data_IF_907773864781
#
_entry.id   IF_907773864781
#
_cell.length_a   1.000
_cell.length_b   1.000
_cell.length_c   1.000
_cell.angle_alpha   90.00
_cell.angle_beta   90.00
_cell.angle_gamma   90.00
#
_symmetry.space_group_name_H-M   'P 1'
#
loop_
_entity.id
_entity.type
_entity.pdbx_description
1 polymer ?
#
# COMPACT_ATOMS: atom_id res chain seq x y z
N UNK A 1 1.59 -9.29 15.63
CA UNK A 1 1.76 -7.83 16.33
C UNK A 1 -0.21 -7.99 16.02
N UNK A 2 -1.15 -6.91 16.57
CA UNK A 2 -2.68 -7.12 17.01
C UNK A 2 -2.63 -6.27 16.08
N UNK A 3 -3.10 -6.28 14.75
CA UNK A 3 -3.55 -5.48 13.50
C UNK A 3 -4.98 -6.29 13.24
N UNK A 4 -5.51 -4.45 12.69
CA UNK A 4 -7.06 -5.00 12.53
C UNK A 4 -7.15 -4.39 11.05
N UNK A 5 -7.25 -5.43 9.75
CA UNK A 5 -7.58 -5.08 8.55
C UNK A 5 -9.00 -4.75 8.03
N UNK A 6 -8.97 -3.51 7.43
CA UNK A 6 -9.86 -2.82 7.15
C UNK A 6 -10.35 -2.71 5.52
N UNK A 7 -11.39 -3.35 5.17
CA UNK A 7 -11.57 -4.04 3.47
C UNK A 7 -12.91 -3.23 3.23
N UNK A 8 -13.28 -2.42 2.40
CA UNK A 8 -14.39 -1.78 1.56
C UNK A 8 -15.37 -2.45 1.31
N UNK A 9 -16.29 -2.79 1.08
CA UNK A 9 -16.76 -3.76 0.47
C UNK A 9 -16.95 -3.22 -1.22
N UNK A 10 -16.62 -4.36 -2.07
CA UNK A 10 -16.66 -4.13 -3.30
C UNK A 10 -17.89 -3.36 -4.19
N UNK A 11 -17.48 -2.05 -4.60
CA UNK A 11 -18.42 -1.28 -5.96
C UNK A 11 -18.98 -0.18 -4.85
N UNK A 12 -19.09 0.52 -3.77
CA UNK A 12 -19.63 1.48 -3.28
C UNK A 12 -18.69 2.70 -2.15
N UNK A 13 -17.07 2.73 -2.94
CA UNK A 13 -16.41 3.56 -2.51
C UNK A 13 -16.70 5.04 -1.60
N UNK A 14 -17.76 5.70 -1.96
CA UNK A 14 -18.40 7.45 -1.82
C UNK A 14 -18.79 7.42 -0.86
N UNK A 15 -19.66 5.91 -0.31
CA UNK A 15 -20.79 6.30 1.00
C UNK A 15 -20.63 5.48 1.94
N UNK A 16 -19.29 4.91 2.30
CA UNK A 16 -19.74 3.96 3.55
C UNK A 16 -18.82 4.69 4.89
N UNK A 17 -18.19 6.23 4.64
CA UNK A 17 -17.46 6.28 6.20
C UNK A 17 -17.76 7.56 6.85
N UNK A 18 -19.10 7.22 7.46
CA UNK A 18 -19.66 8.37 8.27
C UNK A 18 -18.91 8.82 9.89
N UNK A 19 -18.96 9.53 10.00
CA UNK A 19 -18.78 9.63 11.78
C UNK A 19 -19.28 8.16 12.78
N UNK A 20 -20.17 8.55 12.62
CA UNK A 20 -20.60 7.25 13.55
C UNK A 20 -20.71 6.22 13.09
N UNK A 21 -20.20 5.49 11.80
CA UNK A 21 -19.51 4.53 11.78
C UNK A 21 -18.00 3.78 11.83
N UNK A 22 -17.12 5.21 11.88
CA UNK A 22 -15.90 5.01 13.10
C UNK A 22 -16.11 4.83 14.11
N UNK A 23 -17.00 5.58 14.89
CA UNK A 23 -17.12 5.54 16.25
C UNK A 23 -18.08 3.91 16.46
N UNK A 24 -18.13 3.37 15.80
CA UNK A 24 -18.87 2.02 15.90
C UNK A 24 -18.31 1.21 15.77
N UNK A 25 -16.78 0.91 14.52
CA UNK A 25 -16.22 0.60 14.23
C UNK A 25 -14.77 0.49 15.61
N UNK A 26 -14.71 1.43 16.20
CA UNK A 26 -13.43 1.71 16.95
C UNK A 26 -14.03 1.43 18.74
N UNK A 27 -15.41 1.60 18.94
CA UNK A 27 -15.82 1.25 20.08
C UNK A 27 -15.24 -0.36 20.51
N UNK A 28 -14.45 0.45 21.80
CA UNK A 28 -13.89 -0.43 22.77
C UNK A 28 -12.68 -0.66 22.41
N UNK A 29 -12.43 -0.05 21.25
CA UNK A 29 -10.66 -0.78 20.36
C UNK A 29 -9.83 0.44 20.96
N UNK A 30 -9.11 0.23 21.84
CA UNK A 30 -7.98 0.96 22.55
C UNK A 30 -6.64 1.33 21.38
N UNK A 31 -6.96 2.57 20.38
CA UNK A 31 -6.19 2.41 19.46
C UNK A 31 -4.72 2.76 19.56
N UNK A 32 -4.19 3.10 20.92
CA UNK A 32 -2.80 3.09 21.12
C UNK A 32 -2.37 1.96 21.18
N UNK A 33 -2.45 0.81 21.27
CA UNK A 33 -2.19 -0.43 21.49
C UNK A 33 -2.53 -1.67 20.24
N UNK A 34 -2.79 -0.84 19.02
CA UNK A 34 -2.78 -1.80 17.88
C UNK A 34 -2.11 -0.70 16.89
N UNK A 35 -2.37 -1.49 15.58
CA UNK A 35 -2.12 -1.21 14.35
C UNK A 35 -3.14 -0.94 13.65
N UNK A 36 -3.18 -0.13 12.68
CA UNK A 36 -4.44 0.05 11.79
C UNK A 36 -4.21 0.13 10.41
N UNK A 37 -4.46 -1.09 10.17
CA UNK A 37 -4.32 -1.23 8.37
C UNK A 37 -5.74 -1.04 7.37
N UNK A 38 -5.14 0.08 6.88
CA UNK A 38 -6.71 0.79 5.45
C UNK A 38 -6.21 -0.09 4.55
N UNK A 39 -6.65 -0.95 3.93
CA UNK A 39 -6.80 -1.70 2.54
C UNK A 39 -7.82 -0.42 1.42
N UNK A 40 -7.20 0.98 0.76
CA UNK A 40 -7.88 1.84 0.51
C UNK A 40 -7.53 1.82 -1.38
N UNK A 41 -7.52 0.35 -1.94
CA UNK A 41 -6.74 -0.02 -3.56
C UNK A 41 -8.00 0.70 -4.20
N UNK A 42 -7.45 1.63 -5.22
CA UNK A 42 -8.76 1.97 -6.21
C UNK A 42 -9.33 3.25 -5.81
N UNK A 43 -9.14 3.39 -4.49
CA UNK A 43 -10.34 4.16 -4.08
C UNK A 43 -9.29 5.98 -4.82
N UNK A 44 -10.36 6.60 -4.98
CA UNK A 44 -10.41 8.39 -5.65
C UNK A 44 -9.72 9.27 -4.66
N UNK A 45 -10.39 9.36 -3.44
CA UNK A 45 -9.82 9.87 -2.52
C UNK A 45 -10.13 9.36 -0.62
N UNK A 46 -8.89 8.98 -0.62
CA UNK A 46 -8.48 8.47 0.48
C UNK A 46 -8.32 8.98 1.90
N UNK A 47 -8.60 10.42 1.88
CA UNK A 47 -8.15 11.22 2.40
C UNK A 47 -9.32 11.84 3.96
N UNK A 48 -10.77 11.92 3.36
CA UNK A 48 -11.81 11.55 4.53
C UNK A 48 -11.55 10.63 5.24
N UNK A 49 -11.14 9.42 5.35
CA UNK A 49 -11.24 8.42 6.05
C UNK A 49 -10.16 8.45 7.03
N UNK A 50 -8.98 8.82 6.71
CA UNK A 50 -7.91 9.10 7.67
C UNK A 50 -8.18 10.33 8.33
N UNK A 51 -8.53 10.86 7.73
CA UNK A 51 -8.99 12.17 8.66
C UNK A 51 -9.88 12.32 10.10
N UNK A 52 -11.24 11.71 9.30
CA UNK A 52 -12.34 11.20 10.47
C UNK A 52 -12.00 10.29 11.28
N UNK A 53 -10.59 9.19 11.21
CA UNK A 53 -9.83 8.43 12.12
C UNK A 53 -9.29 9.20 13.22
N UNK A 54 -8.51 10.08 12.93
CA UNK A 54 -8.01 11.24 13.69
C UNK A 54 -8.43 11.92 14.38
N UNK A 55 -9.58 12.41 13.42
CA UNK A 55 -10.83 13.43 14.72
C UNK A 55 -11.37 12.13 15.32
N UNK A 56 -11.86 11.02 15.63
CA UNK A 56 -12.27 9.94 16.32
C UNK A 56 -10.95 9.80 17.54
N UNK A 57 -9.65 9.57 17.09
CA UNK A 57 -9.00 9.69 17.85
C UNK A 57 -8.69 10.72 19.17
N UNK A 58 -8.53 12.10 18.10
CA UNK A 58 -8.70 13.45 19.22
C UNK A 58 -9.60 13.23 20.02
N UNK A 59 -11.07 12.75 19.70
CA UNK A 59 -12.15 13.07 20.60
C UNK A 59 -12.07 12.12 21.73
N UNK A 60 -11.49 11.04 21.75
CA UNK A 60 -11.38 10.11 22.57
C UNK A 60 -10.20 10.05 23.41
N UNK A 61 -9.07 11.17 23.03
CA UNK A 61 -7.84 12.16 24.14
C UNK A 61 -7.12 11.21 23.72
N UNK A 62 -6.41 10.53 22.61
CA UNK A 62 -5.28 9.42 22.25
C UNK A 62 -4.90 10.37 21.72
N UNK A 63 -2.78 9.82 21.78
CA UNK A 63 -1.95 10.24 21.47
C UNK A 63 -1.86 10.67 20.07
N UNK A 64 -2.04 10.92 19.37
CA UNK A 64 -2.21 10.89 17.65
C UNK A 64 -0.63 10.82 16.78
N UNK A 65 0.45 11.47 17.61
CA UNK A 65 1.10 11.25 17.04
C UNK A 65 1.83 9.78 17.27
N UNK A 66 1.31 9.15 17.85
CA UNK A 66 1.58 7.89 18.58
C UNK A 66 0.71 6.30 17.38
N UNK A 67 -0.32 6.98 17.26
CA UNK A 67 -0.79 5.98 16.69
C UNK A 67 -0.35 5.43 15.55
N UNK A 68 -0.09 4.05 15.65
CA UNK A 68 0.42 3.45 14.32
C UNK A 68 -0.11 2.71 12.84
N UNK A 69 0.08 2.92 12.04
CA UNK A 69 -0.88 2.21 10.72
C UNK A 69 0.25 1.93 9.70
N UNK A 70 -0.89 2.04 8.87
CA UNK A 70 -0.67 1.38 6.86
C UNK A 70 -2.31 1.53 6.58
N UNK A 71 -1.46 2.35 5.20
CA UNK A 71 -2.47 2.45 4.38
C UNK A 71 -2.34 2.11 2.74
N UNK A 72 -2.90 0.61 2.06
CA UNK A 72 -2.38 0.65 1.29
C UNK A 72 -3.39 1.18 -0.16
N UNK A 73 -2.74 2.09 -0.85
CA UNK A 73 -3.60 2.62 -2.30
C UNK A 73 -2.99 1.80 -3.71
N UNK A 74 -1.91 1.48 -3.46
CA UNK A 74 -1.94 0.67 -4.94
C UNK A 74 -1.22 -0.66 -4.63
N UNK A 75 -1.57 -1.55 -5.93
CA UNK A 75 -1.54 -2.98 -6.09
C UNK A 75 -0.37 -3.06 -7.70
N UNK A 76 -0.21 -4.39 -7.44
CA UNK A 76 0.33 -4.70 -8.80
C UNK A 76 -0.19 -5.97 -9.54
N UNK A 77 -1.90 -6.24 -8.85
CA UNK A 77 -2.27 -7.51 -9.46
C UNK A 77 -2.75 -7.04 -11.04
N UNK A 78 -2.47 -7.14 -12.07
CA UNK A 78 -2.21 -7.29 -13.03
C UNK A 78 -3.81 -7.44 -13.66
N UNK A 79 -4.28 -5.93 -14.20
CA UNK A 79 -5.29 -6.23 -15.46
C UNK A 79 -3.95 -5.82 -16.92
N UNK A 80 -3.51 -7.13 -17.03
CA UNK A 80 -3.06 -7.13 -18.02
C UNK A 80 -1.65 -6.56 -18.11
N UNK A 81 -0.80 -6.81 -17.45
CA UNK A 81 0.05 -5.68 -17.94
C UNK A 81 1.76 -6.39 -19.46
N UNK A 82 0.50 -6.37 -20.22
CA UNK A 82 1.52 -7.19 -21.53
C UNK A 82 2.51 -5.91 -21.35
N UNK A 83 3.87 -6.58 -21.55
CA UNK A 83 5.08 -6.49 -21.36
C UNK A 83 5.68 -5.19 -22.48
N UNK A 84 5.05 -4.07 -22.77
CA UNK A 84 5.16 -3.47 -23.85
C UNK A 84 5.74 -2.20 -23.98
N UNK A 85 4.47 -1.28 -22.97
CA UNK A 85 4.55 -0.12 -22.81
C UNK A 85 3.98 0.20 -21.34
N UNK A 86 4.75 0.70 -20.94
CA UNK A 86 4.90 1.65 -19.18
C UNK A 86 4.55 3.09 -19.19
N UNK A 87 3.91 3.85 -18.61
CA UNK A 87 4.10 5.61 -19.14
C UNK A 87 2.72 5.72 -18.11
N UNK A 88 3.19 7.39 -17.75
CA UNK A 88 1.82 8.10 -17.07
C UNK A 88 1.18 8.14 -18.11
N UNK A 89 -0.36 8.49 -17.70
CA UNK A 89 -1.52 9.50 -18.59
C UNK A 89 -2.14 9.97 -17.71
N UNK A 90 -2.65 11.30 -18.76
CA UNK A 90 -3.14 12.70 -18.23
C UNK A 90 -4.77 12.27 -17.79
N UNK A 91 -5.57 11.17 -18.65
CA UNK A 91 -7.11 10.97 -19.12
C UNK A 91 -7.52 9.52 -18.74
N UNK A 92 -8.75 9.69 -18.07
CA UNK A 92 -9.14 8.56 -17.58
C UNK A 92 -10.05 7.47 -18.69
N UNK A 93 -10.27 8.07 -19.59
CA UNK A 93 -11.32 7.37 -20.93
C UNK A 93 -10.37 6.28 -22.02
N UNK A 94 -8.65 6.44 -21.76
CA UNK A 94 -8.67 5.67 -22.96
C UNK A 94 -7.83 4.71 -22.45
N UNK A 95 -8.45 3.21 -22.79
CA UNK A 95 -7.64 2.33 -22.30
C UNK A 95 -8.19 1.31 -21.11
N UNK A 96 -8.17 -0.08 -21.38
CA UNK A 96 -8.57 -0.72 -19.97
C UNK A 96 -7.53 -1.51 -19.41
N UNK A 97 -6.11 -1.42 -19.27
CA UNK A 97 -4.94 -2.17 -19.29
C UNK A 97 -3.71 -1.19 -19.05
N UNK A 98 -3.79 -0.07 -18.94
CA UNK A 98 -2.57 0.56 -18.78
C UNK A 98 -2.72 1.78 -17.97
N UNK A 99 -1.62 2.04 -17.35
CA UNK A 99 -1.24 3.82 -16.44
C UNK A 99 -1.52 4.04 -15.49
N UNK A 100 -0.65 4.52 -14.60
CA UNK A 100 -0.98 5.14 -13.24
C UNK A 100 -1.83 6.28 -13.44
N UNK A 101 -3.13 6.47 -12.94
CA UNK A 101 -3.85 7.87 -13.10
C UNK A 101 -3.00 8.97 -12.02
N UNK A 102 -2.55 10.10 -12.60
CA UNK A 102 -2.14 11.14 -12.31
C UNK A 102 -3.10 11.82 -10.98
N UNK A 103 -4.80 11.65 -11.40
CA UNK A 103 -5.34 12.25 -10.40
C UNK A 103 -5.30 11.11 -9.49
N UNK A 104 -5.39 10.14 -9.57
CA UNK A 104 -5.10 9.16 -8.24
C UNK A 104 -3.62 9.45 -7.27
N UNK A 105 -2.53 9.48 -8.03
CA UNK A 105 -1.86 9.91 -7.73
C UNK A 105 -1.05 11.08 -6.77
N UNK A 106 -2.31 12.02 -7.25
CA UNK A 106 -2.06 13.56 -6.96
C UNK A 106 -3.09 13.39 -5.62
N UNK A 107 -4.13 12.63 -5.55
CA UNK A 107 -4.46 12.22 -4.36
C UNK A 107 -3.63 11.37 -3.52
N UNK A 108 -3.64 10.90 -3.66
CA UNK A 108 -2.00 9.71 -3.12
C UNK A 108 -1.22 10.38 -2.41
N UNK A 109 -0.90 11.67 -2.78
CA UNK A 109 0.20 12.70 -2.39
C UNK A 109 -0.18 13.14 -1.61
N UNK A 110 -1.43 14.18 -1.81
CA UNK A 110 -2.24 14.80 -0.84
C UNK A 110 -2.34 13.88 0.69
N UNK A 111 -2.99 12.62 1.05
CA UNK A 111 -2.72 12.12 2.04
C UNK A 111 -1.84 12.01 2.55
N UNK A 112 -0.46 11.51 1.64
CA UNK A 112 0.41 11.56 2.41
C UNK A 112 1.00 12.57 2.99
N UNK A 113 1.03 13.94 2.50
CA UNK A 113 1.57 14.96 2.83
C UNK A 113 0.96 15.92 4.27
N UNK A 114 -0.24 15.00 4.32
CA UNK A 114 -1.67 15.65 5.43
C UNK A 114 -1.05 14.17 7.18
N UNK A 115 -0.53 13.29 6.25
CA UNK A 115 -0.16 12.05 7.16
C UNK A 115 0.97 11.95 7.97
N UNK A 116 1.89 12.90 7.15
CA UNK A 116 3.27 13.43 7.20
C UNK A 116 3.47 14.01 8.63
N UNK A 117 2.54 14.79 8.62
CA UNK A 117 1.97 15.89 9.38
C UNK A 117 1.62 15.69 11.29
N UNK A 118 0.52 15.20 10.44
CA UNK A 118 -0.99 14.83 11.60
C UNK A 118 -0.65 13.17 12.34
N UNK A 119 -0.01 12.47 11.63
CA UNK A 119 0.10 11.01 11.57
C UNK A 119 1.86 10.18 11.28
N UNK A 120 2.39 10.81 11.91
CA UNK A 120 4.19 10.15 11.86
C UNK A 120 4.57 9.26 12.17
N UNK A 121 4.18 8.40 12.66
CA UNK A 121 4.02 7.08 12.68
C UNK A 121 2.94 5.89 12.03
N UNK A 122 1.96 6.53 10.56
CA UNK A 122 1.86 6.03 10.00
C UNK A 122 2.71 6.11 8.85
N UNK A 123 2.40 5.26 7.93
CA UNK A 123 3.02 4.80 6.53
C UNK A 123 1.52 4.82 5.72
N UNK A 124 1.47 5.66 4.57
CA UNK A 124 0.36 5.75 3.90
C UNK A 124 0.27 5.00 2.15
N UNK A 125 1.65 5.32 2.06
CA UNK A 125 1.81 5.35 0.06
C UNK A 125 2.42 3.76 0.57
N UNK A 126 1.08 2.56 0.62
CA UNK A 126 1.41 1.41 0.85
C UNK A 126 1.55 0.78 -0.95
N UNK A 127 2.40 0.03 -1.15
CA UNK A 127 2.30 -0.69 -2.44
C UNK A 127 2.24 -2.23 -2.30
N UNK A 128 1.36 -2.52 -2.47
CA UNK A 128 0.68 -4.51 -2.51
C UNK A 128 1.50 -4.86 -3.85
N UNK A 129 2.31 -5.81 -3.30
CA UNK A 129 3.13 -6.58 -4.50
C UNK A 129 2.78 -8.09 -4.30
N UNK A 130 1.51 -8.29 -5.41
CA UNK A 130 1.42 -9.92 -5.51
C UNK A 130 2.27 -10.59 -5.84
N UNK A 131 2.16 -11.57 -5.31
CA UNK A 131 2.35 -13.06 -6.23
C UNK A 131 1.50 -13.70 -6.64
N UNK A 132 1.75 -13.64 -8.32
CA UNK A 132 1.11 -14.48 -9.40
C UNK A 132 0.52 -15.80 -8.74
N UNK A 133 -0.56 -16.05 -8.28
CA UNK A 133 -0.67 -17.79 -7.48
C UNK A 133 -0.67 -18.92 -8.51
N UNK A 134 -0.93 -18.39 -9.87
CA UNK A 134 -0.91 -19.79 -10.78
C UNK A 134 0.48 -19.60 -12.26
N UNK A 135 1.16 -18.97 -11.86
CA UNK A 135 2.42 -18.87 -12.55
C UNK A 135 4.00 -18.76 -12.59
N UNK A 136 5.15 -19.93 -12.78
CA UNK A 136 6.36 -19.79 -12.03
C UNK A 136 6.79 -17.73 -11.64
N UNK A 137 6.57 -17.95 -10.67
CA UNK A 137 6.99 -16.71 -9.88
C UNK A 137 8.19 -15.72 -10.56
N UNK A 138 8.12 -14.63 -11.71
CA UNK A 138 9.33 -14.20 -11.83
C UNK A 138 9.49 -12.66 -10.94
N UNK A 139 10.30 -13.36 -10.16
CA UNK A 139 10.67 -12.72 -8.89
C UNK A 139 11.47 -11.44 -9.08
N UNK A 140 11.97 -11.31 -10.40
CA UNK A 140 12.16 -10.30 -11.31
C UNK A 140 11.51 -9.36 -11.57
N UNK A 141 10.08 -9.66 -12.31
CA UNK A 141 9.48 -8.66 -12.34
C UNK A 141 8.44 -7.96 -10.92
N UNK A 142 8.38 -8.91 -10.31
CA UNK A 142 8.01 -8.59 -8.80
C UNK A 142 8.77 -7.24 -8.32
N UNK A 143 9.69 -7.10 -8.40
CA UNK A 143 10.58 -6.22 -8.24
C UNK A 143 10.98 -5.14 -9.17
N UNK A 144 10.96 -5.31 -10.44
CA UNK A 144 10.93 -4.36 -11.55
C UNK A 144 9.00 -3.50 -10.98
N UNK A 145 8.26 -4.02 -11.07
CA UNK A 145 6.77 -3.24 -10.63
C UNK A 145 6.98 -2.91 -9.79
N UNK A 146 7.46 -3.16 -8.55
CA UNK A 146 7.27 -1.99 -6.70
C UNK A 146 8.45 -1.09 -7.38
N UNK A 147 9.39 -1.46 -8.05
CA UNK A 147 10.38 -0.02 -8.16
C UNK A 147 9.57 0.87 -9.42
N UNK A 148 8.97 0.39 -10.28
CA UNK A 148 7.97 1.22 -11.26
C UNK A 148 7.37 2.20 -10.05
N UNK A 149 6.15 1.58 -9.50
CA UNK A 149 5.37 2.53 -8.85
C UNK A 149 5.85 3.50 -7.97
N UNK A 150 7.12 2.89 -7.39
CA UNK A 150 8.24 3.45 -6.01
C UNK A 150 8.15 5.40 -7.38
N UNK A 151 8.87 4.51 -8.31
CA UNK A 151 9.37 5.63 -9.39
C UNK A 151 8.24 6.43 -9.61
N UNK A 152 7.34 6.22 -10.39
CA UNK A 152 6.21 6.72 -10.37
C UNK A 152 5.17 7.90 -9.17
N UNK A 153 5.58 7.26 -8.24
CA UNK A 153 4.91 7.96 -7.07
C UNK A 153 6.15 9.32 -6.43
N UNK A 154 7.65 9.06 -6.82
CA UNK A 154 8.53 9.77 -5.87
C UNK A 154 8.94 11.13 -7.59
N UNK A 155 8.59 10.46 -8.78
CA UNK A 155 8.51 11.70 -9.94
C UNK A 155 7.14 12.80 -9.32
N UNK A 156 6.23 12.23 -9.55
CA UNK A 156 5.08 12.76 -9.36
C UNK A 156 5.10 13.51 -7.60
N UNK A 157 5.98 13.13 -6.67
CA UNK A 157 6.35 13.62 -5.72
C UNK A 157 7.22 14.94 -5.74
N UNK A 158 8.18 15.27 -6.54
CA UNK A 158 9.10 15.90 -6.94
C UNK A 158 8.44 16.86 -7.75
N UNK A 159 7.93 16.59 -8.75
CA UNK A 159 6.91 17.90 -9.40
C UNK A 159 6.03 18.32 -8.55
N UNK A 160 5.92 18.42 -7.71
CA UNK A 160 4.17 18.80 -7.06
C UNK A 160 5.39 19.20 -5.25
N UNK A 161 6.33 19.23 -5.33
CA UNK A 161 7.20 19.11 -3.91
C UNK A 161 7.70 20.94 -4.01
N UNK A 162 7.71 21.31 -2.88
CA UNK A 162 8.57 22.37 -2.91
C UNK A 162 9.81 22.95 -1.98
N UNK A 163 10.03 21.34 -1.98
CA UNK A 163 11.46 21.53 -1.12
C UNK A 163 12.23 19.93 -0.94
N UNK A 164 13.17 19.68 -1.04
CA UNK A 164 13.52 18.57 -1.14
C UNK A 164 13.20 17.88 0.57
N UNK A 165 13.03 18.97 1.95
CA UNK A 165 12.25 17.87 2.79
C UNK A 165 10.86 17.98 2.86
N UNK A 166 10.09 18.73 2.17
CA UNK A 166 8.73 17.86 1.72
C UNK A 166 9.19 16.61 0.54
N UNK A 167 9.92 16.49 -0.41
CA UNK A 167 10.07 15.37 -0.49
C UNK A 167 10.05 14.51 -0.07
N UNK A 168 11.31 14.79 1.16
CA UNK A 168 11.41 13.83 1.63
C UNK A 168 10.52 13.08 2.74
N UNK A 169 9.95 14.30 3.45
CA UNK A 169 8.97 14.12 4.20
C UNK A 169 7.60 12.85 3.64
N UNK A 170 7.07 13.26 2.01
CA UNK A 170 6.83 12.32 1.31
C UNK A 170 6.97 11.19 1.09
N UNK A 171 8.32 10.73 0.60
CA UNK A 171 9.34 9.19 0.79
C UNK A 171 8.99 8.64 1.64
N UNK A 172 9.36 8.89 3.13
CA UNK A 172 9.21 8.37 4.39
C UNK A 172 7.32 7.67 4.93
N UNK A 173 6.47 8.33 3.54
CA UNK A 173 5.13 7.85 3.96
C UNK A 173 5.07 6.28 3.27
N UNK A 174 6.53 6.02 1.89
CA UNK A 174 5.53 4.94 1.18
C UNK A 174 6.52 3.69 1.92
N UNK A 175 5.81 2.66 1.71
CA UNK A 175 6.16 1.43 1.79
C UNK A 175 5.81 0.42 0.79
N UNK A 176 6.40 -0.39 1.03
CA UNK A 176 6.30 -2.04 0.01
C UNK A 176 5.63 -3.45 1.05
N UNK A 177 4.84 -3.94 0.36
CA UNK A 177 4.24 -5.03 0.75
C UNK A 177 4.41 -6.32 -0.11
N UNK A 178 5.66 -7.11 0.00
CA UNK A 178 5.85 -8.48 -0.87
C UNK A 178 5.11 -9.53 -0.30
N UNK A 179 4.34 -10.32 -1.56
CA UNK A 179 3.99 -11.28 -0.95
C UNK A 179 4.98 -12.55 -1.18
N UNK A 180 4.76 -13.57 -0.48
CA UNK A 180 6.01 -14.49 -0.65
C UNK A 180 5.77 -15.68 -0.70
N UNK A 181 6.42 -16.51 -1.80
CA UNK A 181 6.16 -17.91 -2.17
C UNK A 181 6.59 -18.88 -1.20
N UNK A 182 6.77 -20.15 -1.57
CA UNK A 182 7.21 -21.24 -0.66
C UNK A 182 9.12 -21.42 -1.24
N UNK A 183 9.70 -20.60 -2.10
CA UNK A 183 10.93 -20.45 -2.72
C UNK A 183 12.02 -19.92 -1.26
N UNK A 184 11.85 -19.82 -0.02
CA UNK A 184 12.33 -19.32 0.79
C UNK A 184 13.64 -18.55 0.18
N UNK A 185 14.82 -19.08 -0.30
CA UNK A 185 16.15 -19.06 -0.71
C UNK A 185 15.73 -17.28 -1.92
N UNK A 186 14.93 -17.69 -2.43
CA UNK A 186 14.84 -16.61 -4.00
C UNK A 186 13.36 -15.77 -3.15
N UNK A 187 13.13 -15.84 -2.32
CA UNK A 187 12.15 -14.93 -1.55
C UNK A 187 13.19 -13.85 -0.91
N UNK A 188 14.08 -14.57 -0.12
CA UNK A 188 14.98 -13.79 0.84
C UNK A 188 15.58 -12.99 -0.16
N UNK A 189 15.94 -13.53 -1.26
CA UNK A 189 17.41 -13.14 -2.16
C UNK A 189 16.55 -11.66 -3.06
N UNK A 190 14.53 -11.92 -3.31
CA UNK A 190 13.82 -10.68 -3.55
C UNK A 190 14.09 -9.53 -3.37
N UNK A 191 13.92 -9.84 -1.65
CA UNK A 191 13.98 -8.42 -0.45
C UNK A 191 15.24 -8.01 -0.47
N UNK A 192 16.34 -8.40 -0.65
CA UNK A 192 17.63 -7.98 -0.08
C UNK A 192 17.84 -6.93 -1.33
N UNK A 193 17.56 -8.02 -2.93
CA UNK A 193 17.87 -6.90 -3.76
C UNK A 193 16.92 -6.08 -4.37
N UNK A 194 15.42 -5.80 -3.56
CA UNK A 194 14.48 -5.09 -3.92
C UNK A 194 15.37 -3.48 -2.53
N UNK A 195 15.46 -4.15 -1.59
CA UNK A 195 16.09 -3.09 -0.28
C UNK A 195 17.42 -2.39 -0.85
N UNK A 196 18.52 -3.18 -1.72
CA UNK A 196 19.44 -1.86 -2.36
C UNK A 196 19.21 -1.08 -3.51
N UNK A 197 18.11 -1.66 -4.28
CA UNK A 197 17.44 -1.21 -5.59
C UNK A 197 16.76 0.17 -5.37
N UNK A 198 16.06 -0.21 -4.10
CA UNK A 198 15.14 1.29 -3.60
C UNK A 198 16.06 2.14 -2.89
N UNK A 199 16.89 1.53 -2.27
CA UNK A 199 17.84 2.56 -1.82
C UNK A 199 18.73 3.74 -2.57
N UNK A 200 19.03 2.43 -3.88
CA UNK A 200 19.97 3.27 -5.34
C UNK A 200 18.66 4.09 -6.14
N UNK A 201 17.53 3.88 -6.13
CA UNK A 201 16.76 4.87 -6.62
C UNK A 201 16.49 6.23 -5.47
N UNK A 202 16.76 6.41 -4.12
CA UNK A 202 16.50 7.22 -3.55
C UNK A 202 17.20 8.18 -3.65
N UNK A 203 18.60 7.38 -3.72
CA UNK A 203 19.96 8.66 -3.99
C UNK A 203 19.80 9.19 -5.37
N UNK A 204 19.70 8.87 -6.37
CA UNK A 204 19.14 9.18 -7.44
C UNK A 204 18.09 10.35 -7.55
N UNK A 205 17.33 10.63 -6.50
CA UNK A 205 16.44 11.55 -6.10
C UNK A 205 17.02 12.60 -5.41
N UNK A 206 18.07 12.55 -4.96
CA UNK A 206 19.23 13.11 -3.54
C UNK A 206 18.71 12.70 -2.22
N UNK A 207 17.39 12.03 -2.33
CA UNK A 207 16.94 11.67 -1.11
C UNK A 207 18.19 11.00 0.22
N UNK A 208 17.88 11.08 1.34
CA UNK A 208 18.74 10.60 2.27
C UNK A 208 17.95 9.27 2.11
N UNK A 209 18.53 8.12 2.37
CA UNK A 209 18.35 6.62 2.36
C UNK A 209 17.73 6.25 3.29
N UNK A 210 16.69 6.65 3.76
CA UNK A 210 15.95 5.89 5.45
C UNK A 210 16.10 4.64 5.31
N UNK A 211 16.36 3.45 6.59
CA UNK A 211 15.56 2.06 6.55
C UNK A 211 13.99 2.34 6.30
N UNK A 212 13.96 2.72 4.71
CA UNK A 212 12.06 2.03 4.59
C UNK A 212 11.71 1.44 5.06
N UNK A 213 10.41 1.70 5.54
CA UNK A 213 9.42 0.67 6.02
C UNK A 213 9.23 -0.69 4.96
N UNK A 214 10.08 -2.07 4.43
CA UNK A 214 9.70 -2.36 3.82
C UNK A 214 9.12 -3.71 5.19
N UNK A 215 7.29 -3.88 4.73
CA UNK A 215 7.06 -5.07 4.80
C UNK A 215 6.75 -6.03 4.18
N UNK A 216 6.96 -7.52 4.59
CA UNK A 216 6.71 -8.21 3.77
C UNK A 216 5.39 -8.98 4.26
N UNK A 217 4.16 -9.22 3.35
CA UNK A 217 2.93 -9.84 3.86
C UNK A 217 3.35 -11.91 3.63
N UNK A 218 3.49 -12.74 4.57
CA UNK A 218 3.60 -13.90 4.46
C UNK A 218 2.34 -13.92 3.75
N UNK A 219 1.85 -14.59 2.40
CA UNK A 219 0.19 -14.89 2.26
C UNK A 219 0.58 -16.28 2.29
N UNK A 220 0.39 -16.74 3.53
CA UNK A 220 -0.41 -18.21 3.79
C UNK A 220 -1.43 -17.84 3.43
N UNK A 221 -2.02 -18.29 1.70
CA UNK A 221 -2.72 -18.90 1.18
C UNK A 221 -2.64 -20.54 0.89
N UNK A 222 -3.73 -21.05 1.77
CA UNK A 222 -4.17 -22.35 1.63
C UNK A 222 -3.84 -22.58 0.08
N UNK A 223 -3.22 -22.97 -0.79
CA UNK A 223 -3.12 -23.20 -2.37
C UNK A 223 -4.73 -24.20 -2.38
N UNK A 224 -5.84 -24.12 -3.25
CA UNK A 224 -6.96 -24.60 -3.15
C UNK A 224 -6.65 -26.32 -3.15
N UNK A 225 -5.56 -26.45 -3.50
CA UNK A 225 -5.04 -27.66 -3.20
C UNK A 225 -5.89 -28.69 -2.38
N UNK A 226 -5.31 -27.89 -1.01
CA UNK A 226 -6.56 -28.26 0.39
C UNK A 226 -7.57 -28.52 -0.11
N UNK A 227 -8.60 -27.52 -0.69
CA UNK A 227 -9.72 -27.86 -1.12
C UNK A 227 -10.23 -29.05 -1.89
N UNK A 228 -9.32 -29.41 -2.57
CA UNK A 228 -9.58 -30.47 -3.34
C UNK A 228 -9.30 -31.59 -2.97
N UNK A 229 -8.17 -31.80 -1.86
CA UNK A 229 -7.92 -32.82 -1.14
C UNK A 229 -8.94 -33.04 -0.01
N UNK A 230 -9.93 -32.25 0.47
CA UNK A 230 -10.99 -32.49 1.04
C UNK A 230 -12.19 -32.52 0.80
N UNK A 231 -12.68 -32.58 -0.67
CA UNK A 231 -13.75 -33.48 -1.91
C UNK A 231 -13.22 -34.50 -2.58
N UNK A 232 -11.78 -35.07 -2.12
CA UNK A 232 -11.51 -36.68 -2.53
C UNK A 232 -11.73 -37.46 -0.77
N UNK A 233 -11.96 -36.94 0.17
CA UNK A 233 -12.52 -37.57 1.00
C UNK A 233 -13.71 -38.97 0.70
N UNK A 234 -13.71 -40.15 0.95
CA UNK A 234 -14.57 -41.02 0.57
C UNK A 234 -15.46 -40.41 1.76
N UNK A 235 -16.93 -40.43 1.74
CA UNK A 235 -17.95 -40.19 2.72
C UNK A 235 -17.90 -41.52 3.63
N UNK A 236 -17.59 -41.65 4.76
CA UNK A 236 -17.82 -42.95 5.22
C UNK A 236 -19.32 -43.01 5.87
#
# INVERSE_FOLDING_TARGET
>A
ANAISINPPDGVAQFYWDFDRINTLFEGVFLDYISLIFNLIDMEDPLPILEKTYDFALKKGFQTPELRGKVILFHTYATKLNSSTVGLVNNSSDTPNRVFNVFQLNNSLKIAAWAAKHLPAFKVLGVQIASDSDQYHDVAHSVARALYIGDAILTQAEKNSESIEHLESISDQIFFEFSCSKNYFMEIAKLRAFKLLWANLLLAYKLTPSVSSISARIFCENTNENTQKLKLRPKL
#
